data_IF_611789948766
#
_entry.id   IF_611789948766
#
_cell.length_a   1.000
_cell.length_b   1.000
_cell.length_c   1.000
_cell.angle_alpha   90.00
_cell.angle_beta   90.00
_cell.angle_gamma   90.00
#
_symmetry.space_group_name_H-M   'P 1'
#
loop_
_entity.id
_entity.type
_entity.pdbx_description
1 polymer ?
#
# COMPACT_ATOMS: atom_id res chain seq x y z
N UNK A 1 57.22 0.31 42.82
CA UNK A 1 56.94 1.44 44.16
C UNK A 1 55.45 1.25 44.34
N UNK A 2 54.78 0.11 44.82
CA UNK A 2 55.07 -0.28 46.77
C UNK A 2 54.72 1.05 47.62
N UNK A 3 53.60 1.19 47.86
CA UNK A 3 53.20 1.51 49.21
C UNK A 3 51.86 1.53 49.39
N UNK A 4 51.04 0.25 49.51
CA UNK A 4 50.59 -0.30 51.15
C UNK A 4 50.05 1.41 51.96
N UNK A 5 48.33 0.88 51.99
CA UNK A 5 47.74 0.49 53.36
C UNK A 5 47.91 1.37 54.32
N UNK A 6 47.02 1.59 55.23
CA UNK A 6 46.61 2.06 56.60
C UNK A 6 45.50 3.03 56.70
N UNK A 7 44.21 2.11 57.35
CA UNK A 7 43.58 2.50 58.09
C UNK A 7 42.76 2.97 59.48
N UNK A 8 41.70 3.40 59.91
CA UNK A 8 41.32 2.85 60.93
C UNK A 8 39.67 4.53 60.78
N UNK A 9 38.98 3.66 61.30
CA UNK A 9 37.14 3.43 62.06
C UNK A 9 37.54 3.94 62.93
N UNK A 10 36.24 4.31 63.65
CA UNK A 10 34.96 4.91 63.25
C UNK A 10 34.29 6.02 64.08
N UNK A 11 32.94 6.63 64.45
CA UNK A 11 32.29 6.39 64.84
C UNK A 11 31.40 7.77 65.60
N UNK A 12 30.40 7.68 65.62
CA UNK A 12 29.44 8.23 66.29
C UNK A 12 28.38 9.74 65.61
N UNK A 13 27.39 9.84 65.03
CA UNK A 13 26.14 10.34 64.77
C UNK A 13 26.56 11.77 65.92
N UNK A 14 25.69 13.09 64.69
CA UNK A 14 24.57 13.94 65.15
C UNK A 14 23.72 13.94 63.56
N UNK A 15 22.56 13.61 64.75
CA UNK A 15 21.24 14.38 63.80
C UNK A 15 21.22 16.12 63.48
N UNK A 16 21.04 16.18 61.69
CA UNK A 16 20.37 17.79 61.74
C UNK A 16 19.13 17.02 60.52
N UNK A 17 18.47 17.53 60.45
CA UNK A 17 17.24 17.67 59.64
C UNK A 17 17.28 18.76 58.55
N UNK A 18 17.11 18.38 57.20
CA UNK A 18 15.90 19.36 56.51
C UNK A 18 16.17 19.10 54.66
N UNK A 19 15.03 18.96 54.55
CA UNK A 19 14.65 19.00 53.06
C UNK A 19 15.29 18.43 51.76
N UNK A 20 14.89 17.45 51.31
CA UNK A 20 14.92 16.75 49.95
C UNK A 20 13.62 17.23 49.01
N UNK A 21 13.92 18.36 48.57
CA UNK A 21 12.91 18.96 47.69
C UNK A 21 13.01 18.33 46.39
N UNK A 22 11.79 17.69 46.04
CA UNK A 22 11.04 17.45 44.41
C UNK A 22 11.96 17.36 43.87
N UNK A 23 12.62 16.96 43.06
CA UNK A 23 13.25 16.52 41.69
C UNK A 23 11.91 15.80 40.70
N UNK A 24 10.83 17.04 40.62
CA UNK A 24 10.09 16.03 39.42
C UNK A 24 10.26 16.44 38.18
N UNK A 25 11.10 15.66 37.72
CA UNK A 25 11.99 16.64 35.65
C UNK A 25 11.47 15.77 34.90
N UNK A 26 11.18 15.66 34.25
CA UNK A 26 11.12 14.97 32.76
C UNK A 26 10.11 13.81 32.50
N UNK A 27 8.93 13.93 32.47
CA UNK A 27 7.92 13.14 31.80
C UNK A 27 7.62 14.54 30.67
N UNK A 28 8.51 14.41 29.23
CA UNK A 28 8.61 15.26 28.37
C UNK A 28 6.88 14.21 27.67
N UNK A 29 6.16 14.80 26.84
CA UNK A 29 5.14 13.79 26.33
C UNK A 29 5.66 12.63 25.46
N UNK A 30 5.58 11.64 25.59
CA UNK A 30 5.49 10.56 24.98
C UNK A 30 4.70 10.94 23.53
N UNK A 31 5.71 11.37 22.63
CA UNK A 31 4.89 10.91 20.59
C UNK A 31 3.32 11.47 20.96
N UNK A 32 3.50 12.12 20.14
CA UNK A 32 2.19 12.62 19.21
C UNK A 32 2.34 11.95 17.94
N UNK A 33 1.64 10.64 17.99
CA UNK A 33 1.80 9.76 16.69
C UNK A 33 0.99 11.16 15.93
N UNK A 34 1.84 11.54 14.59
CA UNK A 34 0.57 11.78 14.09
C UNK A 34 -0.18 10.97 12.95
N UNK A 35 -1.60 11.39 13.81
CA UNK A 35 -2.35 10.79 12.71
C UNK A 35 -2.38 11.15 11.58
N UNK A 36 -2.27 10.22 10.58
CA UNK A 36 -2.60 10.70 8.91
C UNK A 36 -3.66 11.48 9.33
N UNK A 37 -3.82 12.31 8.46
CA UNK A 37 -4.83 13.00 8.49
C UNK A 37 -5.75 12.32 7.81
N UNK A 38 -7.20 11.97 8.07
CA UNK A 38 -8.05 11.41 7.11
C UNK A 38 -8.94 12.45 6.17
N UNK A 39 -8.65 12.39 4.92
CA UNK A 39 -9.05 13.40 4.16
C UNK A 39 -10.42 13.34 3.69
N UNK A 40 -11.06 14.14 3.91
CA UNK A 40 -12.88 14.02 4.00
C UNK A 40 -13.33 14.42 2.38
N UNK A 41 -13.08 13.69 1.48
CA UNK A 41 -13.14 13.80 -0.44
C UNK A 41 -14.69 13.75 -0.62
N UNK A 42 -14.55 14.25 -1.54
CA UNK A 42 -15.92 13.92 -2.73
C UNK A 42 -15.90 11.63 -2.28
N UNK A 43 -16.77 11.22 -1.44
CA UNK A 43 -16.75 10.01 -2.30
C UNK A 43 -16.54 9.26 -3.97
N UNK A 44 -16.80 9.83 -4.60
CA UNK A 44 -16.70 9.38 -6.10
C UNK A 44 -15.11 9.75 -6.55
N UNK A 45 -14.90 8.68 -6.92
CA UNK A 45 -13.81 8.35 -8.34
C UNK A 45 -12.23 8.07 -7.07
N UNK A 46 -12.48 6.87 -6.20
CA UNK A 46 -11.33 6.32 -4.97
C UNK A 46 -10.37 5.20 -5.72
N UNK A 47 -10.64 4.69 -6.83
CA UNK A 47 -9.53 3.37 -7.38
C UNK A 47 -10.12 3.06 -8.56
N UNK A 48 -9.23 2.40 -9.45
CA UNK A 48 -8.90 2.16 -10.94
C UNK A 48 -8.52 0.38 -10.82
N UNK A 49 -9.44 -0.71 -11.44
CA UNK A 49 -8.85 -1.61 -12.20
C UNK A 49 -8.26 -1.36 -13.35
N UNK A 50 -7.52 -1.74 -13.95
CA UNK A 50 -6.88 -1.71 -15.07
C UNK A 50 -6.62 -3.02 -15.93
N UNK A 51 -7.00 -3.34 -17.00
CA UNK A 51 -6.90 -5.13 -17.70
C UNK A 51 -6.16 -4.51 -18.96
N UNK A 52 -5.28 -5.57 -18.94
CA UNK A 52 -4.71 -6.12 -20.59
C UNK A 52 -5.47 -7.42 -21.06
N UNK A 53 -6.28 -7.55 -21.86
CA UNK A 53 -7.25 -8.83 -22.08
C UNK A 53 -6.65 -9.98 -23.12
N UNK A 54 -5.55 -9.26 -23.51
CA UNK A 54 -4.36 -10.34 -24.03
C UNK A 54 -3.58 -10.82 -23.53
N UNK A 55 -3.45 -10.31 -22.15
CA UNK A 55 -2.58 -10.90 -21.26
C UNK A 55 -2.72 -12.31 -20.95
N UNK A 56 -1.29 -13.29 -20.03
CA UNK A 56 -1.52 -13.95 -20.09
C UNK A 56 -2.04 -15.47 -21.08
N UNK A 57 -1.92 -14.99 -22.20
CA UNK A 57 -2.56 -16.19 -23.31
C UNK A 57 -3.93 -16.06 -23.69
N UNK A 58 -4.61 -14.94 -23.20
CA UNK A 58 -6.02 -14.30 -23.28
C UNK A 58 -7.34 -14.64 -21.88
N UNK A 59 -6.13 -15.00 -21.26
CA UNK A 59 -6.85 -15.30 -19.52
C UNK A 59 -6.69 -14.19 -18.91
N UNK A 60 -5.78 -12.77 -19.58
CA UNK A 60 -6.26 -11.18 -18.73
C UNK A 60 -5.03 -11.41 -18.07
N UNK A 61 -4.78 -9.74 -17.85
CA UNK A 61 -3.80 -9.20 -16.71
C UNK A 61 -4.35 -7.75 -16.34
N UNK A 62 -4.58 -8.08 -14.67
CA UNK A 62 -4.50 -6.47 -14.13
C UNK A 62 -3.62 -5.73 -13.82
N UNK A 63 -4.24 -4.66 -13.23
CA UNK A 63 -3.30 -3.53 -12.44
C UNK A 63 -4.11 -2.77 -11.35
N UNK A 64 -3.74 -2.39 -10.98
CA UNK A 64 -4.35 -0.65 -10.23
C UNK A 64 -3.88 0.54 -9.94
N UNK A 65 -4.85 1.58 -9.72
CA UNK A 65 -4.50 2.98 -9.28
C UNK A 65 -5.51 3.12 -8.28
N UNK A 66 -5.23 3.91 -6.93
CA UNK A 66 -6.45 4.82 -6.30
C UNK A 66 -5.92 5.81 -5.98
N UNK A 67 -6.61 6.81 -5.52
CA UNK A 67 -6.37 8.24 -5.19
C UNK A 67 -5.54 8.47 -3.80
N UNK A 68 -4.31 9.34 -3.90
CA UNK A 68 -4.18 9.82 -2.68
C UNK A 68 -4.15 10.60 -2.01
N UNK A 69 -4.83 11.80 -2.33
CA UNK A 69 -5.29 13.36 -2.01
C UNK A 69 -6.45 13.46 -2.58
N UNK A 70 -7.04 14.37 -2.18
CA UNK A 70 -8.52 14.57 -2.52
C UNK A 70 -8.85 15.80 -3.89
N UNK A 71 -7.55 16.49 -3.73
CA UNK A 71 -6.72 17.03 -5.36
C UNK A 71 -6.40 16.56 -6.66
N UNK A 72 -6.59 14.77 -6.36
CA UNK A 72 -6.50 14.39 -7.83
C UNK A 72 -5.29 13.49 -7.61
N UNK A 73 -4.53 13.41 -6.82
CA UNK A 73 -3.08 12.67 -7.38
C UNK A 73 -3.45 10.90 -6.97
N UNK A 74 -2.52 10.11 -7.48
CA UNK A 74 -3.28 8.75 -7.91
C UNK A 74 -1.20 8.03 -7.24
N UNK A 75 -1.58 7.07 -7.10
CA UNK A 75 -0.75 5.79 -6.72
C UNK A 75 -1.45 4.77 -8.05
N UNK A 76 -0.32 4.20 -8.63
CA UNK A 76 -1.11 2.70 -9.57
C UNK A 76 0.79 2.04 -9.82
N UNK A 77 0.09 0.98 -10.39
CA UNK A 77 0.86 0.13 -10.35
C UNK A 77 0.33 -1.57 -10.69
N UNK A 78 1.00 -2.45 -10.99
CA UNK A 78 1.17 -3.93 -11.08
C UNK A 78 1.99 -5.16 -11.03
N UNK A 79 1.88 -6.30 -10.61
CA UNK A 79 3.03 -7.00 -11.08
C UNK A 79 2.91 -8.07 -12.05
N UNK A 80 3.85 -7.42 -13.02
CA UNK A 80 4.13 -8.53 -14.76
C UNK A 80 4.40 -9.49 -14.71
N UNK A 81 4.87 -10.15 -13.85
CA UNK A 81 5.46 -11.55 -14.24
C UNK A 81 6.68 -11.52 -15.57
N UNK A 82 7.24 -10.59 -16.15
CA UNK A 82 8.49 -10.94 -17.29
C UNK A 82 8.60 -11.85 -17.81
N UNK A 83 9.07 -13.09 -16.79
CA UNK A 83 9.52 -14.33 -17.06
C UNK A 83 8.44 -15.53 -17.97
N UNK A 84 6.90 -14.67 -17.46
CA UNK A 84 6.23 -15.49 -17.75
C UNK A 84 6.70 -17.11 -17.05
N UNK A 85 7.04 -17.17 -15.92
CA UNK A 85 7.16 -18.74 -15.04
C UNK A 85 5.69 -18.67 -14.20
N UNK A 86 5.30 -19.83 -14.16
CA UNK A 86 4.13 -20.33 -13.07
C UNK A 86 4.59 -19.58 -11.97
N UNK A 87 6.04 -19.55 -11.34
CA UNK A 87 6.50 -20.07 -10.09
C UNK A 87 7.49 -18.59 -10.06
N UNK A 88 7.54 -17.86 -8.91
CA UNK A 88 9.27 -17.19 -8.90
C UNK A 88 8.69 -16.74 -7.19
N UNK A 89 9.97 -17.07 -7.16
CA UNK A 89 10.42 -17.16 -4.92
C UNK A 89 10.34 -15.74 -4.29
N UNK A 90 10.24 -15.87 -3.11
CA UNK A 90 9.96 -14.22 -2.78
C UNK A 90 11.50 -13.81 -2.91
N UNK A 91 10.97 -12.74 -3.09
CA UNK A 91 12.39 -11.61 -2.89
C UNK A 91 13.09 -11.76 -4.31
N UNK A 92 12.45 -12.46 -5.35
CA UNK A 92 13.29 -12.57 -6.79
C UNK A 92 12.46 -11.51 -7.28
N UNK A 93 12.87 -10.88 -8.80
CA UNK A 93 11.76 -9.91 -9.72
C UNK A 93 10.82 -10.37 -9.74
N UNK A 94 9.62 -10.16 -9.64
CA UNK A 94 8.47 -10.37 -10.62
C UNK A 94 7.90 -9.53 -11.20
N UNK A 95 8.45 -8.65 -11.59
CA UNK A 95 8.00 -7.45 -12.58
C UNK A 95 7.50 -6.52 -12.10
N UNK A 96 7.32 -6.09 -10.28
CA UNK A 96 6.47 -5.22 -9.82
C UNK A 96 7.04 -4.00 -10.15
N UNK A 97 6.26 -2.95 -10.84
CA UNK A 97 6.30 -1.79 -10.83
C UNK A 97 5.50 -0.81 -9.95
N UNK A 98 5.50 0.53 -10.03
CA UNK A 98 4.77 1.67 -8.96
C UNK A 98 4.88 3.23 -9.77
N UNK A 99 4.06 3.72 -9.88
CA UNK A 99 4.09 5.02 -10.04
C UNK A 99 2.99 6.21 -9.29
N UNK A 100 3.54 6.85 -9.07
CA UNK A 100 2.17 8.41 -8.60
C UNK A 100 2.54 9.35 -9.66
N UNK A 101 0.81 10.11 -9.66
CA UNK A 101 0.91 11.61 -10.16
C UNK A 101 -0.85 11.61 -10.46
N UNK A 102 -1.11 12.79 -11.74
CA UNK A 102 -2.06 13.35 -11.58
C UNK A 102 -3.29 11.71 -12.73
N UNK A 103 -4.40 12.15 -12.77
CA UNK A 103 -5.34 11.12 -13.02
C UNK A 103 -4.64 10.70 -14.48
N UNK A 104 -4.67 11.49 -15.31
CA UNK A 104 -4.10 11.75 -16.75
C UNK A 104 -2.78 11.00 -17.00
N UNK A 105 -2.01 11.70 -15.75
CA UNK A 105 -0.57 10.70 -15.70
C UNK A 105 -0.43 9.47 -15.76
N UNK A 106 -1.50 8.64 -14.56
CA UNK A 106 -1.61 7.12 -14.28
C UNK A 106 -2.37 6.61 -15.52
N UNK A 107 -3.61 7.26 -16.00
CA UNK A 107 -4.09 6.57 -17.28
C UNK A 107 -3.16 6.72 -18.49
N UNK A 108 -1.90 7.56 -18.60
CA UNK A 108 -0.97 7.59 -19.47
C UNK A 108 -0.23 6.04 -19.24
N UNK A 109 0.22 6.05 -18.24
CA UNK A 109 1.56 5.35 -17.60
C UNK A 109 0.71 3.67 -18.17
N UNK A 110 -0.47 3.38 -17.55
CA UNK A 110 -1.04 2.24 -17.48
C UNK A 110 -0.98 1.72 -18.96
N UNK A 111 -1.64 3.07 -19.85
CA UNK A 111 -1.81 2.88 -21.47
C UNK A 111 -0.74 2.34 -22.23
N UNK A 112 0.59 2.80 -21.65
CA UNK A 112 1.96 2.95 -22.31
C UNK A 112 3.14 1.31 -22.03
N UNK A 113 2.00 0.61 -20.71
CA UNK A 113 2.20 -0.23 -20.10
C UNK A 113 1.30 -1.81 -20.84
N UNK A 114 0.80 -1.12 -22.02
CA UNK A 114 -0.24 -2.37 -22.75
C UNK A 114 -1.66 -2.19 -21.67
N UNK A 115 -1.94 -1.55 -21.09
CA UNK A 115 -3.58 -2.12 -20.75
C UNK A 115 -4.29 -1.20 -21.87
N UNK A 116 -5.55 -2.13 -21.82
CA UNK A 116 -6.48 -1.99 -23.09
C UNK A 116 -7.53 -1.18 -22.56
N UNK A 117 -7.81 -1.32 -21.04
CA UNK A 117 -8.78 -0.87 -20.51
C UNK A 117 -9.03 -0.90 -19.05
N UNK A 118 -9.69 -0.24 -18.47
CA UNK A 118 -10.35 0.18 -16.98
C UNK A 118 -12.02 0.37 -16.80
N UNK A 119 -11.66 0.26 -15.47
CA UNK A 119 -12.79 0.57 -14.45
C UNK A 119 -12.53 1.35 -13.67
N UNK A 120 -13.64 2.24 -13.22
CA UNK A 120 -13.38 3.12 -12.13
C UNK A 120 -14.12 3.02 -10.94
N UNK A 121 -13.80 2.49 -10.04
CA UNK A 121 -14.53 2.10 -8.80
C UNK A 121 -14.41 2.83 -7.77
N UNK A 122 -15.91 3.25 -6.88
CA UNK A 122 -16.18 3.56 -5.69
C UNK A 122 -15.50 3.06 -4.44
N UNK A 123 -14.89 4.43 -3.83
CA UNK A 123 -14.44 3.61 -2.37
C UNK A 123 -15.13 3.94 -1.50
N UNK A 124 -15.37 3.25 -0.40
CA UNK A 124 -16.82 3.28 0.40
C UNK A 124 -16.69 4.74 1.44
N UNK A 125 -15.16 5.37 1.52
CA UNK A 125 -15.12 5.71 2.76
C UNK A 125 -15.12 7.53 1.71
N UNK A 126 -15.94 8.21 3.00
CA UNK A 126 -15.65 10.04 2.86
C UNK A 126 -14.54 10.13 3.20
N UNK A 127 -13.67 9.37 3.78
CA UNK A 127 -12.18 9.78 4.15
C UNK A 127 -11.53 8.77 3.76
N UNK A 128 -10.57 9.21 3.01
CA UNK A 128 -9.36 8.88 2.33
C UNK A 128 -8.27 8.53 3.27
N UNK A 129 -8.17 6.81 3.19
CA UNK A 129 -6.97 6.59 4.92
C UNK A 129 -6.65 5.53 3.39
N UNK A 130 -5.06 6.23 2.70
CA UNK A 130 -4.38 5.77 1.84
C UNK A 130 -2.96 5.06 2.44
N UNK A 131 -2.72 4.51 3.61
CA UNK A 131 -1.33 4.13 4.39
C UNK A 131 -1.84 2.78 4.17
N UNK A 132 -2.53 2.17 4.49
CA UNK A 132 -2.47 0.56 4.29
C UNK A 132 -2.47 0.16 2.83
N UNK A 133 -2.66 0.98 1.76
CA UNK A 133 -2.79 0.61 0.46
C UNK A 133 -1.56 0.83 0.31
N UNK A 134 -0.67 1.78 0.28
CA UNK A 134 0.65 2.21 -0.22
C UNK A 134 1.56 0.88 0.71
N UNK A 135 1.45 0.61 2.11
CA UNK A 135 1.99 -0.80 2.87
C UNK A 135 2.15 -1.80 1.76
N UNK A 136 0.95 -1.92 1.52
CA UNK A 136 1.01 -3.47 0.32
C UNK A 136 1.21 -3.33 -0.84
N UNK A 137 0.89 -1.92 -1.44
CA UNK A 137 1.39 -1.99 -2.93
C UNK A 137 3.42 -1.75 -2.45
N UNK A 138 3.99 -1.23 -1.68
CA UNK A 138 5.32 -1.49 -1.29
C UNK A 138 5.90 -2.12 -1.48
N UNK A 139 4.89 -3.37 -0.23
CA UNK A 139 5.65 -4.80 -0.48
C UNK A 139 5.56 -5.66 -1.33
N UNK A 140 5.00 -5.60 -2.66
CA UNK A 140 4.43 -6.21 -3.68
C UNK A 140 6.09 -6.49 -4.55
N UNK A 141 6.95 -5.91 -4.61
CA UNK A 141 7.97 -5.84 -5.27
C UNK A 141 8.91 -7.13 -4.90
N UNK A 142 8.46 -7.73 -3.69
CA UNK A 142 9.39 -8.65 -2.94
C UNK A 142 8.51 -9.96 -3.00
N UNK A 143 6.63 -9.78 -3.26
CA UNK A 143 6.14 -10.80 -2.95
C UNK A 143 6.09 -12.40 -3.65
N UNK A 144 7.32 -12.32 -4.58
CA UNK A 144 7.38 -13.54 -5.78
C UNK A 144 6.24 -13.57 -6.59
N UNK A 145 6.00 -14.57 -7.01
CA UNK A 145 4.55 -14.48 -7.93
C UNK A 145 4.39 -16.43 -8.09
N UNK A 146 2.64 -16.65 -7.94
CA UNK A 146 2.50 -17.82 -8.23
C UNK A 146 1.04 -17.54 -9.21
N UNK A 147 1.13 -18.19 -10.02
CA UNK A 147 -0.39 -18.68 -10.84
C UNK A 147 -1.17 -18.88 -10.25
N UNK A 148 -1.52 -19.14 -8.67
CA UNK A 148 -2.70 -19.50 -7.72
C UNK A 148 -2.25 -19.19 -6.60
N UNK A 149 -3.48 -17.42 -6.00
CA UNK A 149 -3.15 -17.26 -4.78
C UNK A 149 -1.66 -15.83 -4.71
N UNK A 150 -0.76 -15.50 -5.93
CA UNK A 150 -0.35 -14.88 -5.97
C UNK A 150 0.08 -14.27 -6.93
N UNK A 151 -0.76 -14.06 -7.24
CA UNK A 151 -0.70 -13.22 -9.51
C UNK A 151 -1.13 -11.94 -9.26
N UNK A 152 -1.36 -11.18 -10.24
CA UNK A 152 -1.36 -9.83 -10.67
C UNK A 152 -2.85 -9.58 -10.01
N UNK A 153 -3.50 -10.21 -10.29
CA UNK A 153 -5.11 -10.38 -9.56
C UNK A 153 -5.29 -10.24 -8.37
N UNK A 154 -4.35 -11.41 -7.67
CA UNK A 154 -4.47 -11.45 -6.04
C UNK A 154 -3.67 -9.98 -5.44
N UNK A 155 -2.91 -9.16 -6.06
CA UNK A 155 -1.91 -8.13 -6.23
C UNK A 155 -2.64 -6.94 -6.00
N UNK A 156 -3.88 -6.75 -6.86
CA UNK A 156 -5.14 -5.55 -7.24
C UNK A 156 -5.76 -6.19 -6.36
N UNK A 157 -6.03 -7.46 -5.76
CA UNK A 157 -7.40 -7.48 -5.21
C UNK A 157 -6.44 -6.55 -3.71
N UNK A 158 -5.23 -7.12 -3.02
CA UNK A 158 -5.02 -6.91 -1.66
C UNK A 158 -4.72 -5.15 -1.73
N UNK A 159 -4.25 -4.90 -2.76
CA UNK A 159 -4.04 -3.48 -2.93
C UNK A 159 -5.59 -2.71 -2.41
N UNK A 160 -6.09 -2.69 -3.18
CA UNK A 160 -7.85 -2.13 -3.11
C UNK A 160 -8.60 -2.09 -2.11
N UNK A 161 -8.28 -3.64 -1.54
CA UNK A 161 -9.20 -4.31 -0.45
C UNK A 161 -8.30 -3.19 0.85
N UNK A 162 -7.16 -3.25 0.76
CA UNK A 162 -6.22 -2.25 2.06
C UNK A 162 -7.06 -0.78 1.53
N UNK A 163 -7.02 -0.27 0.39
CA UNK A 163 -7.79 0.97 0.36
C UNK A 163 -9.11 0.65 0.92
N UNK A 164 -9.54 -0.06 1.28
CA UNK A 164 -10.87 0.22 1.48
C UNK A 164 -12.18 0.44 0.13
N UNK A 165 -12.02 -0.22 -0.78
CA UNK A 165 -12.89 -0.53 -1.65
C UNK A 165 -13.57 -1.64 -1.43
N UNK A 166 -15.07 -1.50 -1.55
CA UNK A 166 -15.96 -2.03 -1.03
C UNK A 166 -16.53 -3.41 -2.08
N UNK A 167 -16.78 -5.00 -1.50
CA UNK A 167 -17.46 -5.70 -2.33
C UNK A 167 -16.34 -6.15 -3.66
N UNK A 168 -15.39 -6.04 -3.43
CA UNK A 168 -14.34 -6.74 -4.48
C UNK A 168 -14.63 -8.54 -4.75
N UNK A 169 -14.73 -8.98 -5.98
CA UNK A 169 -15.27 -10.08 -6.08
C UNK A 169 -14.24 -10.98 -5.28
N UNK A 170 -14.51 -11.99 -5.13
CA UNK A 170 -13.75 -13.04 -4.42
C UNK A 170 -12.44 -14.08 -5.49
N UNK A 171 -11.57 -13.66 -5.72
CA UNK A 171 -10.78 -14.75 -6.59
C UNK A 171 -10.86 -15.98 -6.66
N UNK A 172 -11.07 -16.26 -6.01
CA UNK A 172 -11.75 -17.98 -5.91
C UNK A 172 -12.63 -18.74 -6.77
N UNK A 173 -13.85 -17.74 -7.21
CA UNK A 173 -14.76 -17.74 -7.86
C UNK A 173 -14.09 -17.30 -9.05
N UNK A 174 -13.68 -16.36 -9.56
CA UNK A 174 -13.03 -15.86 -10.73
C UNK A 174 -11.51 -15.90 -10.94
N UNK A 175 -11.10 -16.90 -11.36
CA UNK A 175 -9.72 -17.62 -11.19
C UNK A 175 -8.59 -16.95 -13.02
N UNK A 176 -9.62 -16.59 -13.41
CA UNK A 176 -8.83 -15.68 -14.88
C UNK A 176 -8.97 -14.36 -14.48
N UNK A 177 -7.71 -13.05 -14.52
CA UNK A 177 -8.08 -11.88 -13.97
C UNK A 177 -9.57 -11.10 -14.92
N UNK A 178 -9.69 -11.74 -16.85
CA UNK A 178 -10.49 -10.83 -17.53
C UNK A 178 -11.79 -11.57 -16.83
N UNK A 179 -11.76 -12.45 -16.24
CA UNK A 179 -13.18 -13.02 -15.91
C UNK A 179 -13.59 -12.43 -14.13
N UNK A 180 -12.59 -12.21 -13.77
CA UNK A 180 -13.00 -11.15 -12.30
C UNK A 180 -13.06 -9.55 -12.55
N UNK A 181 -12.40 -9.01 -13.80
CA UNK A 181 -12.25 -7.54 -13.86
C UNK A 181 -13.69 -7.56 -15.13
N UNK A 182 -13.98 -8.57 -15.31
CA UNK A 182 -16.04 -8.20 -16.10
C UNK A 182 -16.50 -8.39 -14.78
N UNK A 183 -16.45 -9.24 -13.63
CA UNK A 183 -17.78 -8.88 -12.59
C UNK A 183 -17.60 -7.83 -11.27
N UNK A 184 -16.20 -7.20 -11.59
CA UNK A 184 -16.44 -5.26 -11.00
C UNK A 184 -17.55 -4.55 -11.50
N UNK A 185 -17.82 -4.12 -10.16
CA UNK A 185 -19.19 -3.09 -9.95
C UNK A 185 -17.88 -1.76 -10.63
N UNK A 186 -18.43 -0.80 -10.94
CA UNK A 186 -17.97 0.21 -11.50
C UNK A 186 -19.27 1.59 -11.60
N UNK A 187 -18.20 2.59 -11.32
CA UNK A 187 -19.08 4.24 -11.80
C UNK A 187 -18.84 4.45 -12.85
N UNK A 188 -17.60 4.15 -13.75
CA UNK A 188 -17.19 4.40 -15.06
C UNK A 188 -16.26 3.27 -15.64
N UNK A 189 -16.27 3.56 -16.97
CA UNK A 189 -15.10 2.41 -17.62
C UNK A 189 -15.03 2.93 -18.92
N UNK A 190 -13.44 2.85 -19.32
CA UNK A 190 -13.23 2.77 -20.78
C UNK A 190 -12.67 1.74 -21.42
N UNK A 191 -12.90 1.36 -22.79
CA UNK A 191 -11.86 0.92 -23.46
C UNK A 191 -11.04 1.56 -24.49
N UNK A 192 -9.91 1.57 -24.36
CA UNK A 192 -8.88 2.10 -25.66
C UNK A 192 -8.70 1.05 -26.48
N UNK A 193 -9.03 0.10 -26.56
CA UNK A 193 -9.04 -0.91 -27.89
C UNK A 193 -9.66 -0.22 -28.96
N UNK A 194 -10.81 0.58 -28.18
CA UNK A 194 -12.09 1.20 -29.30
C UNK A 194 -11.53 2.60 -29.14
N UNK A 195 -11.22 2.97 -28.19
CA UNK A 195 -10.86 4.59 -28.46
C UNK A 195 -9.89 5.32 -28.95
N UNK A 196 -9.81 6.49 -29.69
CA UNK A 196 -8.60 7.11 -30.15
C UNK A 196 -8.17 8.31 -29.00
N UNK A 197 -9.13 8.42 -28.30
CA UNK A 197 -9.02 9.85 -27.39
C UNK A 197 -8.65 9.16 -25.92
N UNK A 198 -7.94 10.03 -25.14
CA UNK A 198 -7.37 9.69 -23.37
C UNK A 198 -8.76 10.73 -22.90
#
# INVERSE_FOLDING_TARGET
MSMASAVRRPRFLVFCVLTVALLAASIGPLTAFASAATLQCDPANGAYVFVRTAGANGLGHVGWGYRLTCDGSYAFGSVENPTGKAHIDKGFDNGFWRGSGTEQEMLTAMRSHGYNAYKRITGSRSTLDTGPADVVAAASAGRGYDVIGNNCADNVWDVLHAYGVPDLPYLQLHPAPNNWYATLGHTANADWATSTTL
#
